data_IF_491652153141
#
_entry.id   IF_491652153141
#
_cell.length_a   1.000
_cell.length_b   1.000
_cell.length_c   1.000
_cell.angle_alpha   90.00
_cell.angle_beta   90.00
_cell.angle_gamma   90.00
#
_symmetry.space_group_name_H-M   'P 1'
#
loop_
_entity.id
_entity.type
_entity.pdbx_description
1 polymer ?
#
# COMPACT_ATOMS: atom_id res chain seq x y z
N UNK A 1 93.82 -26.52 8.60
CA UNK A 1 92.86 -27.36 9.80
C UNK A 1 92.09 -26.02 10.20
N UNK A 2 90.62 -25.88 10.11
CA UNK A 2 89.49 -24.98 10.78
C UNK A 2 88.89 -24.12 9.31
N UNK A 3 87.65 -24.68 8.66
CA UNK A 3 86.93 -23.96 7.77
C UNK A 3 86.41 -22.98 9.32
N UNK A 4 86.38 -21.44 8.61
CA UNK A 4 85.10 -20.91 8.74
C UNK A 4 83.81 -20.74 7.68
N UNK A 5 82.86 -21.50 8.07
CA UNK A 5 81.58 -21.26 7.54
C UNK A 5 80.84 -20.10 7.88
N UNK A 6 80.61 -18.94 7.18
CA UNK A 6 79.99 -18.00 7.10
C UNK A 6 78.66 -17.93 6.19
N UNK A 7 77.72 -18.27 6.12
CA UNK A 7 76.29 -18.09 5.85
C UNK A 7 75.49 -17.38 6.18
N UNK A 8 74.72 -16.81 5.72
CA UNK A 8 74.37 -15.30 5.89
C UNK A 8 72.99 -15.70 6.47
N UNK A 9 72.84 -15.30 7.61
CA UNK A 9 71.14 -15.65 7.90
C UNK A 9 69.59 -15.04 7.29
N UNK A 10 69.38 -15.39 6.15
CA UNK A 10 68.02 -14.92 5.66
C UNK A 10 66.65 -15.28 6.01
N UNK A 11 66.42 -14.99 7.71
CA UNK A 11 65.27 -15.25 8.44
C UNK A 11 64.96 -14.07 9.28
N UNK A 12 64.25 -13.33 8.24
CA UNK A 12 63.74 -12.07 8.58
C UNK A 12 63.04 -11.30 7.69
N UNK A 13 62.34 -11.43 6.97
CA UNK A 13 61.60 -10.37 5.99
C UNK A 13 59.84 -10.74 6.38
N UNK A 14 59.63 -9.80 7.16
CA UNK A 14 58.38 -9.94 7.65
C UNK A 14 57.03 -10.02 6.21
N UNK A 15 55.96 -11.10 5.94
CA UNK A 15 55.61 -11.61 4.81
C UNK A 15 54.68 -9.99 5.31
N UNK A 16 54.57 -9.17 3.34
CA UNK A 16 53.68 -8.30 3.16
C UNK A 16 52.56 -8.56 3.41
N UNK A 17 51.76 -7.26 4.49
CA UNK A 17 49.69 -7.37 4.96
C UNK A 17 49.58 -7.20 3.02
N UNK A 18 48.72 -8.47 2.79
CA UNK A 18 48.33 -8.50 1.48
C UNK A 18 46.77 -7.50 1.74
N UNK A 19 46.33 -6.67 0.88
CA UNK A 19 45.46 -5.67 1.11
C UNK A 19 43.86 -5.74 0.18
N UNK A 20 44.63 -6.61 -0.74
CA UNK A 20 43.16 -7.53 -1.53
C UNK A 20 42.57 -8.46 -0.64
N UNK A 21 43.07 -9.68 0.22
CA UNK A 21 43.04 -10.32 0.80
C UNK A 21 42.26 -9.76 1.92
N UNK A 22 42.00 -8.44 2.81
CA UNK A 22 41.71 -7.80 3.64
C UNK A 22 40.00 -7.23 3.10
N UNK A 23 40.54 -6.99 1.83
CA UNK A 23 39.18 -6.52 1.30
C UNK A 23 38.39 -7.61 1.11
N UNK A 24 38.87 -7.97 0.48
CA UNK A 24 38.13 -9.99 0.29
C UNK A 24 37.60 -10.31 1.67
N UNK A 25 38.00 -10.55 2.24
CA UNK A 25 37.21 -10.74 4.43
C UNK A 25 36.01 -9.86 4.29
N UNK A 26 36.63 -8.59 4.51
CA UNK A 26 35.50 -7.58 4.58
C UNK A 26 34.59 -7.61 3.70
N UNK A 27 34.26 -7.64 2.33
CA UNK A 27 33.46 -8.01 1.32
C UNK A 27 32.78 -9.65 1.68
N UNK A 28 33.17 -10.61 2.26
CA UNK A 28 32.53 -11.61 2.20
C UNK A 28 31.76 -11.62 3.80
N UNK A 29 32.31 -10.87 4.36
CA UNK A 29 31.77 -9.81 5.66
C UNK A 29 30.05 -9.56 5.75
N UNK A 30 30.74 -8.57 4.94
CA UNK A 30 29.53 -7.64 4.42
C UNK A 30 28.41 -8.06 3.69
N UNK A 31 28.58 -8.94 2.75
CA UNK A 31 27.46 -10.28 2.29
C UNK A 31 27.28 -11.12 3.16
N UNK A 32 27.83 -11.67 3.70
CA UNK A 32 27.49 -12.65 5.23
C UNK A 32 26.25 -11.77 5.78
N UNK A 33 26.84 -10.51 6.19
CA UNK A 33 25.84 -9.81 7.13
C UNK A 33 24.35 -9.49 6.37
N UNK A 34 24.86 -9.04 5.02
CA UNK A 34 23.66 -8.68 4.10
C UNK A 34 22.72 -9.63 3.84
N UNK A 35 23.12 -11.12 3.89
CA UNK A 35 22.09 -12.84 3.41
C UNK A 35 21.79 -12.51 4.93
N UNK A 36 22.20 -12.67 6.41
CA UNK A 36 21.93 -12.59 7.45
C UNK A 36 20.76 -11.70 7.89
N UNK A 37 20.76 -10.67 7.23
CA UNK A 37 19.72 -9.39 7.33
C UNK A 37 18.38 -10.05 6.43
N UNK A 38 19.01 -10.83 5.32
CA UNK A 38 17.62 -10.86 4.24
C UNK A 38 16.91 -12.60 4.21
N UNK A 39 17.92 -13.56 5.19
CA UNK A 39 17.33 -14.63 5.68
C UNK A 39 16.34 -14.45 6.96
N UNK A 40 16.53 -13.33 7.52
CA UNK A 40 15.88 -12.03 9.02
C UNK A 40 14.93 -11.87 8.48
N UNK A 41 14.75 -11.42 6.85
CA UNK A 41 13.27 -11.00 6.27
C UNK A 41 12.52 -11.90 5.31
N UNK A 42 13.30 -12.78 5.05
CA UNK A 42 12.73 -14.66 4.69
C UNK A 42 11.47 -15.14 5.51
N UNK A 43 10.61 -14.16 6.44
CA UNK A 43 9.44 -14.01 6.63
C UNK A 43 8.48 -14.38 5.90
N UNK A 44 8.61 -15.29 5.21
CA UNK A 44 7.20 -16.36 4.44
C UNK A 44 7.07 -15.59 3.00
N UNK A 45 6.58 -16.02 2.18
CA UNK A 45 6.13 -14.95 0.54
C UNK A 45 4.78 -14.19 1.35
N UNK A 46 4.61 -13.15 0.95
CA UNK A 46 3.24 -12.52 1.19
C UNK A 46 2.57 -13.04 1.40
N UNK A 47 2.08 -13.58 2.35
CA UNK A 47 0.51 -14.24 2.74
C UNK A 47 0.15 -12.77 3.12
N UNK A 48 -1.07 -12.74 2.66
CA UNK A 48 -1.63 -11.35 3.08
C UNK A 48 -1.92 -11.57 4.83
N UNK A 49 -1.82 -11.01 4.97
CA UNK A 49 -1.37 -10.54 7.30
C UNK A 49 -2.37 -11.50 6.86
N UNK A 50 -2.17 -12.36 8.12
CA UNK A 50 -3.12 -13.07 8.15
C UNK A 50 -4.07 -12.61 9.35
N UNK A 51 -5.17 -12.69 9.06
CA UNK A 51 -6.43 -11.86 9.21
C UNK A 51 -6.14 -12.15 11.32
N UNK A 52 -6.22 -10.47 11.68
CA UNK A 52 -5.64 -10.41 12.91
C UNK A 52 -6.74 -11.65 13.47
N UNK A 53 -6.88 -12.60 14.55
CA UNK A 53 -7.93 -13.22 14.83
C UNK A 53 -8.72 -12.57 15.31
N UNK A 54 -10.32 -12.78 15.30
CA UNK A 54 -11.58 -11.86 15.51
C UNK A 54 -11.13 -10.99 17.11
N UNK A 55 -10.31 -10.15 16.82
CA UNK A 55 -10.35 -9.20 18.38
C UNK A 55 -11.57 -8.42 18.25
N UNK A 56 -12.45 -8.33 19.11
CA UNK A 56 -13.53 -7.39 19.24
C UNK A 56 -12.34 -6.46 19.82
N UNK A 57 -13.15 -5.32 19.15
CA UNK A 57 -12.23 -3.73 19.18
C UNK A 57 -11.23 -3.67 18.75
N UNK A 58 -11.48 -3.31 17.33
CA UNK A 58 -11.26 -2.28 17.04
C UNK A 58 -12.68 -1.25 17.13
N UNK A 59 -11.97 -0.53 17.82
CA UNK A 59 -13.39 0.72 18.59
C UNK A 59 -14.37 1.11 17.83
N UNK A 60 -16.11 0.87 17.50
CA UNK A 60 -16.75 1.01 17.16
C UNK A 60 -16.76 2.62 16.39
N UNK A 61 -16.83 2.52 14.89
CA UNK A 61 -16.58 4.52 14.41
C UNK A 61 -17.58 5.21 15.05
N UNK A 62 -16.90 6.28 15.35
CA UNK A 62 -17.65 7.40 15.82
C UNK A 62 -18.30 7.61 14.73
N UNK A 63 -18.09 7.69 14.06
CA UNK A 63 -18.50 8.60 12.33
C UNK A 63 -19.06 7.55 11.66
N UNK A 64 -20.68 7.94 10.66
CA UNK A 64 -21.02 7.10 9.49
C UNK A 64 -19.64 7.01 8.38
N UNK A 65 -19.42 5.64 7.93
CA UNK A 65 -18.04 5.68 7.14
C UNK A 65 -18.42 6.06 5.84
N UNK A 66 -19.90 6.87 5.60
CA UNK A 66 -20.54 6.72 4.20
C UNK A 66 -20.65 5.87 3.27
N UNK A 67 -20.44 5.68 2.11
CA UNK A 67 -20.14 4.57 1.04
C UNK A 67 -19.11 3.45 1.60
N UNK A 68 -18.40 3.83 2.38
CA UNK A 68 -17.21 2.77 2.51
C UNK A 68 -17.80 1.66 3.66
N UNK A 69 -17.28 0.60 2.84
CA UNK A 69 -18.00 -0.79 3.92
C UNK A 69 -16.86 -0.94 5.11
N UNK A 70 -17.58 -1.19 5.81
CA UNK A 70 -17.18 -1.53 7.55
C UNK A 70 -17.03 -2.98 7.66
N UNK A 71 -15.93 -3.78 7.58
CA UNK A 71 -16.35 -4.85 8.02
C UNK A 71 -16.15 -4.75 9.85
N UNK A 72 -16.22 -6.12 10.54
CA UNK A 72 -15.95 -6.19 11.71
C UNK A 72 -16.69 -5.32 12.62
N UNK A 73 -18.30 -4.82 12.40
CA UNK A 73 -18.69 -3.74 12.87
C UNK A 73 -20.45 -4.19 13.17
N UNK A 74 -20.65 -3.87 14.08
CA UNK A 74 -22.36 -4.31 14.69
C UNK A 74 -22.97 -3.28 14.36
N UNK A 75 -24.22 -4.02 13.69
CA UNK A 75 -25.49 -3.26 12.92
C UNK A 75 -26.90 -3.44 13.55
N UNK A 76 -27.28 -2.48 13.35
CA UNK A 76 -29.29 -2.31 13.69
C UNK A 76 -29.79 -2.21 12.05
N UNK A 77 -31.14 -2.30 11.91
CA UNK A 77 -31.82 -2.43 11.01
C UNK A 77 -32.47 -3.78 10.46
N UNK A 78 -32.20 -3.82 9.46
CA UNK A 78 -32.72 -5.52 8.53
C UNK A 78 -31.51 -5.77 7.85
N UNK A 79 -31.48 -6.89 7.61
CA UNK A 79 -30.84 -7.83 6.78
C UNK A 79 -30.39 -7.07 5.32
N UNK A 80 -31.34 -6.40 4.58
CA UNK A 80 -31.59 -5.49 3.29
C UNK A 80 -31.66 -4.17 3.93
N UNK A 81 -31.30 -3.46 4.91
CA UNK A 81 -31.50 -2.17 5.52
C UNK A 81 -30.67 -2.30 6.56
N UNK A 82 -29.05 -2.32 7.02
CA UNK A 82 -28.58 -1.93 8.26
C UNK A 82 -27.63 -0.37 8.19
N UNK A 83 -28.27 0.15 9.57
CA UNK A 83 -28.05 1.07 10.00
C UNK A 83 -26.71 0.85 11.24
N UNK A 84 -25.36 1.80 10.89
CA UNK A 84 -23.98 1.69 12.07
C UNK A 84 -24.61 1.91 12.79
N UNK A 85 -23.95 1.76 13.98
CA UNK A 85 -23.89 2.48 15.98
C UNK A 85 -24.20 3.82 15.51
N UNK A 86 -23.35 4.99 14.95
CA UNK A 86 -23.62 6.45 14.57
C UNK A 86 -24.85 6.34 14.42
N UNK A 87 -25.00 5.83 13.31
CA UNK A 87 -26.66 6.37 12.42
C UNK A 87 -27.73 6.24 13.21
N UNK A 88 -27.79 5.23 13.93
CA UNK A 88 -28.68 4.28 15.01
C UNK A 88 -28.86 5.52 15.90
N UNK A 89 -27.71 5.25 16.57
CA UNK A 89 -27.82 6.40 17.95
C UNK A 89 -28.00 7.77 17.85
N UNK A 90 -27.91 8.40 16.30
CA UNK A 90 -28.53 10.13 16.04
C UNK A 90 -29.45 10.10 15.42
N UNK A 91 -29.65 8.97 14.65
CA UNK A 91 -31.40 9.30 13.47
C UNK A 91 -32.31 7.84 14.07
N UNK A 92 -31.89 6.77 14.06
CA UNK A 92 -32.66 5.63 14.37
C UNK A 92 -33.51 5.79 15.88
N UNK A 93 -32.54 5.83 16.89
CA UNK A 93 -33.26 5.30 18.10
C UNK A 93 -34.01 5.55 18.77
N UNK A 94 -35.14 6.51 18.54
CA UNK A 94 -36.34 7.28 18.76
C UNK A 94 -37.14 6.92 17.73
N UNK A 95 -37.27 6.26 16.75
CA UNK A 95 -38.10 5.87 16.02
C UNK A 95 -39.00 5.15 16.41
N UNK A 96 -40.73 4.30 15.97
CA UNK A 96 -41.39 3.42 16.00
C UNK A 96 -40.37 2.49 15.37
N UNK A 97 -39.87 2.24 14.43
CA UNK A 97 -39.45 1.26 14.06
C UNK A 97 -38.88 0.45 14.78
N UNK A 98 -37.65 0.56 15.70
CA UNK A 98 -36.83 0.30 16.44
C UNK A 98 -37.41 -1.00 16.88
N UNK A 99 -38.54 -1.67 17.44
CA UNK A 99 -39.26 -2.83 18.13
C UNK A 99 -39.37 -3.57 17.15
N UNK A 100 -39.25 -3.05 15.56
CA UNK A 100 -39.42 -3.96 14.57
C UNK A 100 -37.58 -4.32 13.75
N UNK A 101 -36.98 -3.89 13.89
CA UNK A 101 -35.93 -4.40 13.79
C UNK A 101 -34.95 -5.79 14.51
N UNK A 102 -35.08 -6.98 13.06
CA UNK A 102 -34.56 -7.78 13.42
C UNK A 102 -32.83 -7.63 14.07
N UNK A 103 -31.97 -6.87 13.54
CA UNK A 103 -31.06 -6.83 13.61
C UNK A 103 -31.26 -5.52 15.22
N UNK A 104 -30.10 -5.94 16.03
CA UNK A 104 -30.05 -5.21 17.53
C UNK A 104 -28.68 -5.17 17.81
N UNK A 105 -27.61 -4.02 17.45
CA UNK A 105 -26.21 -4.27 17.27
C UNK A 105 -25.87 -6.00 17.34
N UNK A 106 -26.29 -6.39 16.28
CA UNK A 106 -25.86 -7.66 15.77
C UNK A 106 -24.04 -7.40 14.83
N UNK A 107 -23.45 -8.31 14.94
CA UNK A 107 -22.13 -8.31 14.46
C UNK A 107 -22.15 -8.97 13.71
N UNK A 108 -21.41 -8.31 12.61
CA UNK A 108 -21.42 -8.85 11.56
C UNK A 108 -19.91 -8.64 10.62
N UNK A 109 -19.06 -9.38 10.52
CA UNK A 109 -17.32 -9.71 10.26
C UNK A 109 -17.60 -9.35 8.63
N UNK A 110 -18.17 -9.35 7.84
CA UNK A 110 -18.20 -9.13 7.02
C UNK A 110 -18.77 -7.45 5.93
N UNK A 111 -17.77 -6.91 5.27
CA UNK A 111 -18.03 -6.03 4.47
C UNK A 111 -19.03 -5.07 4.57
N UNK A 112 -19.87 -4.25 5.32
CA UNK A 112 -20.66 -3.89 4.88
C UNK A 112 -21.10 -2.67 5.16
N UNK A 113 -22.14 -2.01 4.55
CA UNK A 113 -22.27 -0.07 3.99
C UNK A 113 -23.69 0.16 4.61
N UNK A 114 -23.62 1.39 4.95
CA UNK A 114 -24.93 1.95 6.06
C UNK A 114 -26.02 2.34 5.38
N UNK A 115 -27.22 2.11 5.53
CA UNK A 115 -27.74 2.53 4.81
C UNK A 115 -28.31 4.37 4.86
N UNK A 116 -28.21 4.76 6.30
CA UNK A 116 -28.50 5.76 6.81
C UNK A 116 -27.55 7.13 6.97
N UNK A 117 -26.47 6.54 5.68
CA UNK A 117 -25.65 7.61 5.17
C UNK A 117 -26.33 8.65 4.13
N UNK A 118 -27.39 7.85 3.39
CA UNK A 118 -27.90 8.50 2.31
C UNK A 118 -28.72 9.42 2.92
N UNK A 119 -29.15 10.90 2.38
CA UNK A 119 -30.21 11.97 2.91
C UNK A 119 -31.95 10.82 1.62
N UNK A 120 -31.52 10.50 1.27
CA UNK A 120 -32.85 10.12 0.15
C UNK A 120 -33.14 9.07 1.17
N UNK A 121 -32.35 7.79 1.41
CA UNK A 121 -32.48 7.32 2.25
C UNK A 121 -32.69 7.40 3.77
N UNK A 122 -32.77 8.25 4.37
CA UNK A 122 -33.35 8.99 5.09
C UNK A 122 -34.53 9.19 5.73
N UNK A 123 -35.16 9.81 4.14
CA UNK A 123 -36.42 10.58 3.59
C UNK A 123 -37.53 9.01 3.86
N UNK A 124 -36.99 7.78 3.03
CA UNK A 124 -38.14 6.49 3.14
C UNK A 124 -38.03 5.98 4.74
N UNK A 125 -37.00 5.95 5.17
CA UNK A 125 -37.10 5.49 6.78
C UNK A 125 -37.87 6.24 7.40
N UNK A 126 -37.88 7.69 7.35
CA UNK A 126 -38.70 8.65 8.26
C UNK A 126 -40.50 8.21 7.60
N UNK A 127 -40.46 7.90 6.45
CA UNK A 127 -42.25 7.75 5.99
C UNK A 127 -42.06 6.29 6.11
N UNK A 128 -41.34 5.41 6.23
CA UNK A 128 -42.08 3.97 6.92
C UNK A 128 -41.92 3.73 8.37
N UNK A 129 -41.35 4.99 9.22
CA UNK A 129 -41.83 4.97 10.47
C UNK A 129 -42.86 5.42 11.05
N UNK A 130 -43.63 6.90 9.92
CA UNK A 130 -44.63 7.15 9.85
C UNK A 130 -46.38 6.14 9.35
N UNK A 131 -45.96 5.13 8.91
CA UNK A 131 -46.82 4.32 8.57
C UNK A 131 -46.30 3.00 9.15
N UNK A 132 -45.45 2.62 9.78
CA UNK A 132 -45.10 1.30 10.33
C UNK A 132 -45.07 0.26 9.36
N UNK A 133 -44.70 0.51 8.12
CA UNK A 133 -44.78 -0.49 6.81
C UNK A 133 -43.32 0.20 6.09
N UNK A 134 -42.50 -1.30 6.12
CA UNK A 134 -40.91 -0.69 5.91
C UNK A 134 -40.86 -1.51 4.60
N UNK A 135 -41.94 -2.44 3.70
CA UNK A 135 -41.81 -2.66 2.56
C UNK A 135 -41.18 -1.77 1.34
N UNK A 136 -41.51 -0.72 1.20
CA UNK A 136 -40.81 0.64 0.15
C UNK A 136 -39.38 0.42 1.05
N UNK A 137 -39.12 0.94 1.88
CA UNK A 137 -37.85 1.36 2.47
C UNK A 137 -36.99 0.12 2.12
N UNK A 138 -37.38 -1.38 2.44
CA UNK A 138 -36.49 -2.69 2.16
C UNK A 138 -36.26 -2.81 0.71
N UNK A 139 -37.59 -3.02 0.03
CA UNK A 139 -37.30 -2.39 -1.59
C UNK A 139 -36.32 -2.11 -2.17
N UNK A 140 -36.18 -0.25 -1.75
CA UNK A 140 -35.53 0.80 -2.13
C UNK A 140 -34.31 -0.03 -1.48
N UNK A 141 -33.58 -0.21 -0.67
CA UNK A 141 -32.38 -0.81 0.55
C UNK A 141 -32.15 -1.80 -0.62
N UNK A 142 -32.61 -3.06 -1.24
CA UNK A 142 -32.16 -4.11 -1.94
C UNK A 142 -31.67 -3.65 -3.01
N UNK A 143 -32.66 -2.68 -3.76
CA UNK A 143 -32.20 -1.96 -5.22
C UNK A 143 -30.33 -1.32 -5.44
N UNK A 144 -30.60 -0.33 -3.84
CA UNK A 144 -29.22 -0.34 -3.83
C UNK A 144 -28.10 -0.33 -3.72
N UNK A 145 -28.35 -2.18 -2.61
CA UNK A 145 -26.93 -3.00 -2.57
C UNK A 145 -26.92 -3.50 -3.42
N UNK A 146 -27.62 -3.67 -5.01
CA UNK A 146 -27.57 -4.28 -6.10
C UNK A 146 -26.52 -3.39 -7.04
N UNK A 147 -27.22 -2.13 -6.66
CA UNK A 147 -26.63 -1.18 -7.65
C UNK A 147 -25.49 -0.83 -6.88
N UNK A 148 -25.14 -1.24 -6.00
CA UNK A 148 -23.65 -0.37 -5.03
C UNK A 148 -22.71 -1.55 -5.03
N UNK A 149 -22.78 -2.83 -5.47
CA UNK A 149 -21.69 -4.03 -5.52
C UNK A 149 -21.62 -3.72 -7.22
N UNK A 150 -22.34 -3.19 -8.20
CA UNK A 150 -22.04 -3.05 -9.47
C UNK A 150 -21.45 -1.68 -9.49
N UNK A 151 -21.30 -0.89 -8.84
CA UNK A 151 -20.30 0.32 -9.49
C UNK A 151 -19.72 1.16 -7.86
N UNK A 152 -20.14 1.06 -6.99
CA UNK A 152 -19.65 1.73 -5.91
C UNK A 152 -18.13 0.66 -5.69
N UNK A 153 -18.62 0.09 -5.16
CA UNK A 153 -17.47 -1.08 -5.17
C UNK A 153 -16.24 -1.35 -5.97
N UNK A 154 -16.36 -1.15 -7.47
CA UNK A 154 -15.72 -1.18 -8.66
C UNK A 154 -14.75 0.33 -8.90
N UNK A 155 -15.63 1.76 -8.39
CA UNK A 155 -15.02 2.69 -8.17
C UNK A 155 -13.90 2.33 -7.25
N UNK A 156 -14.56 2.41 -5.97
CA UNK A 156 -13.48 2.43 -4.38
C UNK A 156 -12.62 1.43 -5.33
N UNK A 157 -12.64 0.09 -5.35
CA UNK A 157 -11.21 -0.81 -5.94
C UNK A 157 -10.22 0.12 -7.12
N UNK A 158 -10.82 0.88 -7.81
CA UNK A 158 -10.11 1.38 -8.49
C UNK A 158 -9.67 2.82 -8.08
N UNK A 159 -9.93 3.35 -7.12
CA UNK A 159 -9.18 4.72 -6.30
C UNK A 159 -7.81 3.78 -5.72
N UNK A 160 -8.39 2.73 -5.33
CA UNK A 160 -7.38 2.37 -4.44
C UNK A 160 -6.36 1.95 -5.20
N UNK A 161 -6.34 1.16 -6.69
CA UNK A 161 -5.61 0.90 -7.23
C UNK A 161 -4.79 2.19 -7.78
N UNK A 162 -5.29 3.01 -8.22
CA UNK A 162 -4.65 4.49 -8.68
C UNK A 162 -3.70 5.21 -7.58
N UNK A 163 -4.21 5.05 -6.14
CA UNK A 163 -3.77 5.37 -5.00
C UNK A 163 -2.01 4.74 -4.83
N UNK A 164 -1.99 3.15 -4.90
CA UNK A 164 -1.36 2.33 -4.78
C UNK A 164 -0.41 2.66 -6.24
N UNK A 165 -0.73 2.97 -7.35
CA UNK A 165 0.52 3.31 -8.37
C UNK A 165 0.79 4.40 -8.35
N UNK A 166 0.25 5.72 -7.26
CA UNK A 166 1.13 7.04 -6.91
C UNK A 166 1.78 6.75 -5.74
N UNK A 167 1.48 5.97 -4.70
CA UNK A 167 2.78 5.88 -4.27
C UNK A 167 3.81 4.30 -4.56
N UNK A 168 3.69 3.53 -5.05
CA UNK A 168 4.86 3.09 -6.11
C UNK A 168 5.70 4.00 -6.78
N UNK A 169 4.76 4.81 -7.36
CA UNK A 169 5.76 5.96 -7.83
C UNK A 169 6.71 7.23 -7.22
N UNK A 170 6.20 7.51 -6.15
CA UNK A 170 6.81 8.12 -5.62
C UNK A 170 8.15 7.44 -4.70
N UNK A 171 7.84 6.35 -4.03
CA UNK A 171 8.89 5.43 -3.88
C UNK A 171 10.17 5.17 -4.52
N UNK A 172 10.03 4.89 -5.77
CA UNK A 172 10.42 4.78 -6.89
C UNK A 172 11.44 6.23 -7.29
N UNK A 173 10.48 7.27 -7.11
CA UNK A 173 11.53 8.98 -6.96
C UNK A 173 12.17 8.89 -6.28
N UNK A 174 11.88 8.40 -5.04
CA UNK A 174 12.66 8.57 -4.02
C UNK A 174 13.99 7.94 -3.99
N UNK A 175 13.95 6.54 -4.15
CA UNK A 175 14.99 5.55 -4.82
C UNK A 175 16.04 6.07 -5.53
N UNK A 176 14.98 6.44 -6.94
CA UNK A 176 16.20 7.05 -7.57
C UNK A 176 17.18 8.36 -7.29
N UNK A 177 16.51 9.24 -6.44
CA UNK A 177 17.36 10.20 -5.95
C UNK A 177 18.29 9.90 -5.21
N UNK A 178 18.28 8.89 -4.48
CA UNK A 178 19.35 8.66 -3.47
C UNK A 178 20.68 7.76 -3.93
N UNK A 179 20.21 6.82 -5.18
CA UNK A 179 21.17 6.43 -6.12
C UNK A 179 21.85 7.33 -6.64
N UNK A 180 21.16 9.08 -7.64
CA UNK A 180 21.70 9.56 -8.26
C UNK A 180 22.50 10.26 -7.00
N UNK A 181 22.58 10.54 -5.48
CA UNK A 181 23.20 11.04 -4.48
C UNK A 181 24.52 10.17 -4.66
N UNK A 182 24.33 8.85 -4.77
CA UNK A 182 25.45 8.00 -4.43
C UNK A 182 26.53 7.93 -5.41
N UNK A 183 26.17 7.84 -6.93
CA UNK A 183 26.47 8.42 -8.08
C UNK A 183 27.31 9.14 -8.04
N UNK A 184 26.97 10.49 -7.55
CA UNK A 184 27.67 11.71 -7.43
C UNK A 184 28.90 11.79 -6.24
N UNK A 185 28.75 10.85 -5.66
CA UNK A 185 29.85 10.64 -4.32
C UNK A 185 31.05 10.22 -4.95
N UNK A 186 30.59 8.77 -6.01
CA UNK A 186 31.50 8.28 -6.32
C UNK A 186 32.29 8.72 -7.43
N UNK A 187 31.55 9.80 -8.19
CA UNK A 187 31.89 10.50 -9.15
C UNK A 187 33.19 11.38 -8.72
N UNK A 188 32.66 12.08 -7.29
CA UNK A 188 34.02 12.91 -6.20
C UNK A 188 34.71 12.15 -6.05
N UNK A 189 34.81 10.88 -5.83
CA UNK A 189 36.03 9.70 -5.12
C UNK A 189 37.11 9.56 -5.98
N UNK A 190 36.39 9.74 -7.44
CA UNK A 190 37.26 9.45 -9.13
C UNK A 190 38.24 10.49 -9.30
N UNK A 191 37.93 11.69 -8.41
CA UNK A 191 38.85 13.33 -9.24
C UNK A 191 40.13 12.48 -8.46
N UNK A 192 40.95 12.04 -9.12
CA UNK A 192 42.16 11.94 -8.90
C UNK A 192 42.69 10.72 -9.95
N UNK A 193 41.70 9.76 -10.00
CA UNK A 193 42.46 8.17 -10.94
C UNK A 193 42.09 8.55 -12.32
N UNK A 194 43.64 8.16 -13.18
CA UNK A 194 43.99 8.54 -14.73
C UNK A 194 43.07 7.62 -15.72
N UNK A 195 42.19 6.65 -15.05
CA UNK A 195 41.46 5.35 -15.28
C UNK A 195 39.85 5.58 -14.36
N UNK A 196 39.00 6.71 -15.34
CA UNK A 196 37.61 6.31 -14.70
C UNK A 196 36.92 5.35 -15.75
N UNK A 197 36.45 4.58 -14.56
CA UNK A 197 35.09 3.71 -15.02
C UNK A 197 33.94 4.19 -15.86
N UNK A 198 33.65 3.84 -16.69
CA UNK A 198 32.15 5.38 -16.99
C UNK A 198 31.16 4.45 -17.26
N UNK A 199 30.15 4.38 -16.88
CA UNK A 199 28.63 3.41 -16.84
C UNK A 199 28.20 4.26 -18.03
N UNK A 200 27.35 3.75 -19.04
CA UNK A 200 26.62 4.17 -19.99
C UNK A 200 24.98 3.60 -19.93
N UNK A 201 24.33 4.30 -20.55
CA UNK A 201 23.07 3.39 -20.62
C UNK A 201 22.72 3.52 -22.56
N UNK A 202 21.69 3.24 -22.59
CA UNK A 202 20.93 3.21 -24.46
C UNK A 202 20.43 4.50 -24.44
N UNK A 203 19.91 5.09 -23.71
CA UNK A 203 19.41 6.71 -23.74
C UNK A 203 20.73 7.69 -24.17
N UNK A 204 21.52 6.96 -23.50
CA UNK A 204 23.24 7.74 -23.85
C UNK A 204 23.47 8.59 -22.75
N UNK A 205 23.41 8.19 -21.62
CA UNK A 205 23.61 8.39 -20.23
C UNK A 205 25.08 8.15 -19.84
N UNK A 206 25.71 9.27 -19.00
CA UNK A 206 26.89 8.37 -18.63
C UNK A 206 27.27 9.20 -17.08
N UNK A 207 27.53 7.53 -16.43
CA UNK A 207 27.59 7.81 -15.02
C UNK A 207 28.97 7.34 -14.67
N UNK A 208 29.27 7.45 -13.23
CA UNK A 208 30.32 7.44 -12.42
C UNK A 208 30.11 6.01 -11.69
N UNK A 209 29.07 5.49 -11.71
CA UNK A 209 28.66 4.16 -10.90
C UNK A 209 27.76 3.58 -11.57
N UNK A 210 27.40 2.06 -11.37
CA UNK A 210 26.14 0.94 -11.69
C UNK A 210 24.45 2.12 -11.03
N UNK A 211 25.12 2.96 -9.75
CA UNK A 211 24.10 3.49 -8.94
C UNK A 211 23.22 4.84 -10.06
N UNK A 212 24.16 5.31 -10.92
CA UNK A 212 23.91 6.36 -11.69
C UNK A 212 22.80 5.65 -12.74
N UNK A 213 23.45 4.68 -13.02
CA UNK A 213 22.38 3.88 -13.93
C UNK A 213 21.06 3.29 -13.89
N UNK A 214 21.24 3.25 -12.51
CA UNK A 214 19.79 2.46 -11.92
C UNK A 214 19.19 3.89 -11.64
N UNK A 215 19.29 5.03 -11.08
CA UNK A 215 18.83 6.20 -10.70
C UNK A 215 18.09 6.74 -11.91
N UNK A 216 18.67 6.31 -13.18
CA UNK A 216 18.29 6.97 -14.61
C UNK A 216 16.78 5.92 -14.81
N UNK A 217 17.15 4.94 -14.64
CA UNK A 217 16.21 4.09 -14.78
C UNK A 217 14.71 3.69 -13.90
N UNK A 218 15.20 3.58 -13.03
CA UNK A 218 14.06 3.92 -11.29
C UNK A 218 13.67 5.46 -11.53
N UNK A 219 13.59 6.28 -11.97
CA UNK A 219 13.06 8.42 -12.47
C UNK A 219 12.49 7.77 -13.71
N UNK A 220 13.21 7.42 -14.70
CA UNK A 220 12.11 6.97 -16.01
C UNK A 220 10.46 5.71 -15.18
N UNK A 221 10.85 5.33 -14.93
CA UNK A 221 9.53 4.50 -14.17
C UNK A 221 9.28 4.86 -13.41
N UNK A 222 9.54 5.18 -12.71
CA UNK A 222 8.36 6.18 -11.75
C UNK A 222 8.14 7.14 -12.00
N UNK A 223 8.56 8.19 -13.13
CA UNK A 223 7.46 9.19 -13.65
C UNK A 223 6.55 8.45 -15.15
N UNK A 224 7.33 6.88 -15.94
CA UNK A 224 5.60 6.45 -16.26
C UNK A 224 4.95 6.11 -15.81
N UNK A 225 5.18 5.55 -14.08
CA UNK A 225 3.94 4.95 -13.27
C UNK A 225 2.72 6.07 -12.80
N UNK A 226 3.53 7.04 -12.65
CA UNK A 226 3.01 8.41 -12.49
C UNK A 226 2.04 9.00 -13.24
N UNK A 227 2.50 8.96 -14.54
CA UNK A 227 1.84 9.33 -15.77
C UNK A 227 0.38 8.34 -15.89
N UNK A 228 1.26 7.40 -15.88
CA UNK A 228 -0.44 6.31 -15.81
C UNK A 228 -1.50 6.10 -14.70
N UNK A 229 -0.93 6.75 -13.76
CA UNK A 229 -1.84 6.68 -12.39
C UNK A 229 -2.65 8.10 -12.51
N UNK A 230 -1.94 9.18 -13.20
CA UNK A 230 -2.63 10.80 -13.18
C UNK A 230 -3.80 10.73 -14.13
N UNK A 231 -2.96 10.39 -15.30
CA UNK A 231 -3.43 10.68 -16.82
C UNK A 231 -4.42 9.34 -17.34
N UNK A 232 -4.59 8.54 -16.31
CA UNK A 232 -5.40 7.29 -16.84
C UNK A 232 -6.33 7.52 -17.42
N UNK A 233 -6.62 7.40 -18.98
CA UNK A 233 -7.37 8.12 -19.69
C UNK A 233 -8.84 7.15 -19.61
N UNK A 234 -8.96 6.07 -20.01
CA UNK A 234 -10.23 5.24 -20.09
C UNK A 234 -10.92 4.79 -18.34
N UNK A 235 -9.94 4.85 -17.26
CA UNK A 235 -10.47 5.03 -16.28
C UNK A 235 -11.10 6.13 -15.39
N UNK A 236 -10.73 7.03 -15.90
CA UNK A 236 -11.31 8.40 -15.54
C UNK A 236 -13.15 8.04 -16.21
N UNK A 237 -13.65 7.75 -17.83
CA UNK A 237 -14.88 8.21 -17.75
C UNK A 237 -15.30 6.83 -17.62
N UNK A 238 -15.00 5.70 -17.23
CA UNK A 238 -15.95 4.37 -17.04
C UNK A 238 -16.34 4.52 -15.15
N UNK A 239 -15.53 4.94 -14.55
CA UNK A 239 -15.38 5.75 -13.25
C UNK A 239 -17.11 6.62 -12.99
N UNK A 240 -16.62 7.58 -14.03
CA UNK A 240 -18.02 8.72 -14.45
C UNK A 240 -19.03 8.10 -14.73
N UNK A 241 -19.53 6.92 -15.68
CA UNK A 241 -20.00 5.72 -15.45
C UNK A 241 -21.09 5.38 -14.81
N UNK A 242 -20.14 5.15 -14.07
CA UNK A 242 -19.92 4.34 -12.97
C UNK A 242 -21.05 5.30 -11.40
N UNK A 243 -20.27 6.43 -11.09
CA UNK A 243 -21.09 7.47 -10.76
C UNK A 243 -22.06 7.95 -10.46
N UNK A 244 -22.24 8.18 -11.87
CA UNK A 244 -23.94 8.68 -12.47
C UNK A 244 -24.86 7.32 -12.33
N UNK A 245 -24.72 6.24 -12.33
CA UNK A 245 -25.47 5.11 -12.00
C UNK A 245 -25.84 4.83 -10.74
N UNK A 246 -24.69 5.29 -9.74
CA UNK A 246 -25.02 5.33 -8.23
C UNK A 246 -25.53 6.14 -8.08
N UNK A 247 -25.77 7.69 -8.85
CA UNK A 247 -26.71 8.66 -8.24
C UNK A 247 -27.74 8.93 -8.84
N UNK A 248 -28.10 7.58 -9.48
CA UNK A 248 -29.64 7.33 -9.69
C UNK A 248 -30.31 6.77 -8.84
N UNK A 249 -29.75 5.96 -7.68
CA UNK A 249 -30.53 5.24 -6.51
C UNK A 249 -30.21 5.96 -5.12
N UNK A 250 -29.43 6.98 -4.83
CA UNK A 250 -29.25 8.17 -4.21
C UNK A 250 -30.28 9.56 -4.43
#
# INVERSE_FOLDING_TARGET
MAQRDTTPNFSALAIPHDPLADFQAKMNEILSQANAQLQQTEHHPPQSPPLPPPSETEPPPTTCQGRTPVPNTSWYGWPDCCICTPCFTSFAANTPLVPLMPLQNQFEPSPTVCDMYSPRQRERYLAASATGNVDELLAASRERSAVYTETVAVILEREAEREAMVARAEIMRVSAGNNALIDAYSGMESLGDEEREEWRTDAGGVYSSWNGVVAEREGEEADALWVAAVEGGDGGEEVARLEARWAGVE
#
